data_IF_479682903460
#
_entry.id   IF_479682903460
#
_cell.length_a   1.000
_cell.length_b   1.000
_cell.length_c   1.000
_cell.angle_alpha   90.00
_cell.angle_beta   90.00
_cell.angle_gamma   90.00
#
_symmetry.space_group_name_H-M   'P 1'
#
loop_
_entity.id
_entity.type
_entity.pdbx_description
1 polymer ?
#
# COMPACT_ATOMS: atom_id res chain seq x y z
N UNK A 1 18.84 -7.93 -38.97
CA UNK A 1 17.29 -7.10 -39.24
C UNK A 1 17.15 -5.86 -37.75
N UNK A 2 16.77 -5.11 -38.30
CA UNK A 2 16.06 -4.24 -36.94
C UNK A 2 15.00 -4.79 -35.99
N UNK A 3 15.46 -4.83 -34.98
CA UNK A 3 13.99 -5.61 -33.90
C UNK A 3 12.96 -4.77 -34.07
N UNK A 4 12.15 -4.42 -35.05
CA UNK A 4 11.08 -3.41 -34.69
C UNK A 4 10.31 -3.76 -33.50
N UNK A 5 10.65 -3.35 -32.52
CA UNK A 5 9.53 -3.19 -31.28
C UNK A 5 8.57 -2.85 -31.65
N UNK A 6 7.41 -3.42 -31.79
CA UNK A 6 5.90 -3.25 -31.92
C UNK A 6 5.64 -2.36 -30.66
N UNK A 7 4.82 -1.11 -30.74
CA UNK A 7 4.17 -0.43 -30.10
C UNK A 7 2.95 -1.23 -29.43
N UNK A 8 3.00 -1.22 -28.27
CA UNK A 8 1.71 -1.30 -27.25
C UNK A 8 0.73 -1.21 -28.05
N UNK A 9 -0.66 -2.43 -28.04
CA UNK A 9 -1.64 -2.00 -29.00
C UNK A 9 -3.09 -2.28 -27.69
N UNK A 10 -2.93 -2.95 -26.57
CA UNK A 10 -3.24 -2.58 -25.32
C UNK A 10 -2.46 -1.86 -24.44
N UNK A 11 -3.30 -0.29 -24.05
CA UNK A 11 -2.69 0.48 -23.01
C UNK A 11 -3.27 0.58 -21.51
N UNK A 12 -4.12 0.17 -21.42
CA UNK A 12 -5.13 -0.06 -20.34
C UNK A 12 -5.46 -1.77 -20.17
N UNK A 13 -5.66 -1.69 -18.71
CA UNK A 13 -6.03 -3.07 -17.27
C UNK A 13 -7.35 -3.58 -18.17
N UNK A 14 -8.17 -2.44 -18.53
CA UNK A 14 -9.60 -3.37 -19.27
C UNK A 14 -9.41 -3.60 -20.52
N UNK A 15 -8.29 -3.12 -21.50
CA UNK A 15 -8.46 -3.16 -22.82
C UNK A 15 -7.73 -5.23 -22.92
N UNK A 16 -6.28 -4.67 -21.72
CA UNK A 16 -5.99 -6.42 -21.71
C UNK A 16 -6.61 -7.42 -21.40
N UNK A 17 -7.59 -7.20 -20.01
CA UNK A 17 -8.56 -8.41 -19.48
C UNK A 17 -9.86 -8.60 -20.37
N UNK A 18 -10.34 -7.60 -21.43
CA UNK A 18 -11.23 -7.87 -22.80
C UNK A 18 -10.40 -8.76 -23.38
N UNK A 19 -9.42 -8.00 -24.32
CA UNK A 19 -8.58 -8.89 -24.77
C UNK A 19 -8.12 -10.62 -24.59
N UNK A 20 -7.79 -10.58 -23.71
CA UNK A 20 -7.46 -12.34 -22.68
C UNK A 20 -9.25 -12.86 -23.05
N UNK A 21 -10.01 -12.23 -22.21
CA UNK A 21 -11.43 -12.85 -22.20
C UNK A 21 -11.95 -13.02 -23.89
N UNK A 22 -11.51 -12.61 -24.99
CA UNK A 22 -11.62 -13.00 -26.62
C UNK A 22 -10.53 -14.27 -26.81
N UNK A 23 -9.59 -14.52 -25.90
CA UNK A 23 -8.93 -15.45 -26.40
C UNK A 23 -9.02 -16.52 -25.52
N UNK A 24 -9.77 -16.50 -24.47
CA UNK A 24 -9.97 -17.22 -24.11
C UNK A 24 -11.30 -18.07 -24.33
N UNK A 25 -12.37 -17.45 -25.12
CA UNK A 25 -12.98 -17.59 -25.63
C UNK A 25 -13.18 -18.41 -27.49
N UNK A 26 -12.14 -17.94 -27.90
CA UNK A 26 -11.34 -18.60 -29.09
C UNK A 26 -10.51 -19.84 -28.76
N UNK A 27 -9.96 -19.86 -28.02
CA UNK A 27 -8.76 -20.76 -27.79
C UNK A 27 -9.29 -21.65 -25.86
N UNK A 28 -10.14 -22.22 -25.27
CA UNK A 28 -9.83 -22.32 -23.75
C UNK A 28 -9.31 -23.50 -23.00
N UNK A 29 -9.14 -24.01 -24.27
CA UNK A 29 -8.66 -25.34 -23.52
C UNK A 29 -7.15 -25.70 -22.22
N UNK A 30 -6.19 -24.96 -23.36
CA UNK A 30 -4.56 -24.57 -22.40
C UNK A 30 -5.27 -23.59 -20.89
N UNK A 31 -5.78 -23.07 -21.20
CA UNK A 31 -5.76 -21.75 -20.35
C UNK A 31 -7.26 -22.62 -19.40
N UNK A 32 -8.35 -23.23 -19.45
CA UNK A 32 -8.88 -24.16 -18.14
C UNK A 32 -8.20 -25.15 -17.84
N UNK A 33 -7.01 -26.07 -17.93
CA UNK A 33 -6.28 -26.58 -17.73
C UNK A 33 -5.45 -25.68 -16.64
N UNK A 34 -4.85 -24.88 -17.05
CA UNK A 34 -4.16 -23.75 -16.04
C UNK A 34 -5.05 -22.89 -14.91
N UNK A 35 -5.99 -23.20 -15.04
CA UNK A 35 -6.76 -22.74 -13.82
C UNK A 35 -7.13 -23.55 -13.11
N UNK A 36 -7.69 -25.25 -13.83
CA UNK A 36 -7.49 -26.31 -12.87
C UNK A 36 -6.50 -26.59 -12.19
N UNK A 37 -5.19 -26.31 -12.33
CA UNK A 37 -3.95 -26.86 -12.15
C UNK A 37 -3.75 -25.68 -10.90
N UNK A 38 -4.21 -24.22 -11.07
CA UNK A 38 -4.18 -23.25 -10.08
C UNK A 38 -5.13 -23.22 -9.16
N UNK A 39 -5.89 -23.58 -8.74
CA UNK A 39 -7.06 -24.18 -7.96
C UNK A 39 -6.96 -25.28 -7.41
N UNK A 40 -6.07 -25.70 -7.51
CA UNK A 40 -5.68 -27.67 -7.27
C UNK A 40 -6.78 -28.44 -7.26
N UNK A 41 -7.59 -28.33 -8.59
CA UNK A 41 -9.17 -29.40 -9.13
C UNK A 41 -8.09 -30.57 -10.28
N UNK A 42 -8.73 -31.37 -10.05
CA UNK A 42 -8.53 -32.72 -11.00
C UNK A 42 -8.62 -32.05 -12.50
N UNK A 43 -7.91 -32.89 -13.16
CA UNK A 43 -7.93 -32.13 -14.58
C UNK A 43 -9.45 -32.70 -15.17
N UNK A 44 -9.88 -31.58 -15.79
CA UNK A 44 -11.31 -31.94 -16.37
C UNK A 44 -12.51 -31.37 -15.29
N UNK A 45 -12.55 -31.01 -14.06
CA UNK A 45 -13.26 -30.74 -12.79
C UNK A 45 -14.48 -29.55 -13.07
N UNK A 46 -13.85 -28.71 -14.43
CA UNK A 46 -14.54 -28.04 -14.31
C UNK A 46 -15.85 -28.24 -15.61
N UNK A 47 -15.01 -29.27 -16.34
CA UNK A 47 -15.81 -29.39 -17.48
C UNK A 47 -15.97 -28.37 -18.81
N UNK A 48 -16.28 -28.20 -19.80
CA UNK A 48 -16.96 -27.31 -20.30
C UNK A 48 -17.22 -25.96 -20.56
N UNK A 49 -16.51 -25.15 -20.95
CA UNK A 49 -15.94 -23.83 -21.13
C UNK A 49 -17.67 -23.20 -21.69
N UNK A 50 -18.42 -22.92 -21.16
CA UNK A 50 -19.89 -22.47 -21.40
C UNK A 50 -20.49 -21.08 -21.62
N UNK A 51 -19.91 -20.44 -21.03
CA UNK A 51 -19.22 -19.04 -21.04
C UNK A 51 -18.48 -17.97 -21.16
N UNK A 52 -17.89 -16.98 -20.98
CA UNK A 52 -17.29 -15.60 -21.06
C UNK A 52 -18.06 -14.52 -21.15
N UNK A 53 -18.09 -13.86 -20.44
CA UNK A 53 -18.28 -11.93 -20.12
C UNK A 53 -17.41 -11.36 -19.54
N UNK A 54 -17.39 -10.11 -19.88
CA UNK A 54 -16.20 -9.09 -19.50
C UNK A 54 -17.26 -8.11 -18.76
N UNK A 55 -16.61 -7.48 -17.52
CA UNK A 55 -17.21 -6.42 -16.72
C UNK A 55 -18.51 -6.79 -16.24
N UNK A 56 -18.55 -8.08 -15.35
CA UNK A 56 -19.86 -8.44 -15.37
C UNK A 56 -20.67 -7.68 -14.30
N UNK A 57 -21.65 -7.02 -15.09
CA UNK A 57 -22.23 -5.84 -14.06
C UNK A 57 -22.77 -5.90 -12.74
N UNK A 58 -23.34 -7.69 -12.26
CA UNK A 58 -23.62 -7.62 -11.18
C UNK A 58 -22.44 -7.77 -9.86
N UNK A 59 -21.49 -8.29 -10.84
CA UNK A 59 -20.35 -9.02 -10.00
C UNK A 59 -18.83 -7.75 -9.84
N UNK A 60 -18.70 -6.88 -10.58
CA UNK A 60 -17.73 -5.70 -11.03
C UNK A 60 -16.69 -7.03 -11.06
N UNK A 61 -16.37 -8.02 -12.00
CA UNK A 61 -15.36 -9.37 -11.94
C UNK A 61 -14.86 -8.49 -13.81
N UNK A 62 -12.96 -8.30 -13.86
CA UNK A 62 -12.84 -8.21 -15.09
C UNK A 62 -13.27 -9.28 -16.00
N UNK A 63 -13.28 -10.33 -15.63
CA UNK A 63 -13.42 -11.82 -16.74
C UNK A 63 -14.42 -12.67 -15.49
N UNK A 64 -15.63 -13.22 -16.02
CA UNK A 64 -16.40 -13.91 -15.46
C UNK A 64 -16.24 -15.79 -16.53
N UNK A 65 -15.76 -16.41 -15.90
CA UNK A 65 -16.05 -17.54 -16.74
C UNK A 65 -17.21 -18.46 -15.99
N UNK A 66 -18.32 -19.31 -17.25
CA UNK A 66 -19.23 -20.01 -16.37
C UNK A 66 -18.35 -21.33 -16.97
N UNK A 67 -18.55 -22.62 -15.96
CA UNK A 67 -17.91 -23.97 -16.66
C UNK A 67 -19.48 -24.50 -16.69
N UNK A 68 -19.42 -26.08 -17.07
CA UNK A 68 -20.43 -26.61 -16.88
C UNK A 68 -20.09 -28.18 -17.17
N UNK A 69 -20.38 -28.81 -15.59
CA UNK A 69 -19.61 -30.38 -15.73
C UNK A 69 -21.22 -31.06 -15.15
N UNK A 70 -21.04 -32.70 -15.53
CA UNK A 70 -22.45 -33.29 -15.01
C UNK A 70 -23.86 -32.49 -14.79
N UNK A 71 -24.09 -31.38 -15.04
CA UNK A 71 -25.20 -30.68 -15.09
C UNK A 71 -25.08 -29.61 -14.00
N UNK A 72 -23.97 -29.07 -13.35
CA UNK A 72 -23.70 -28.69 -12.59
C UNK A 72 -22.96 -27.17 -12.93
N UNK A 73 -23.28 -25.88 -12.92
CA UNK A 73 -22.39 -24.48 -13.26
C UNK A 73 -21.00 -24.37 -12.51
N UNK A 74 -20.39 -24.07 -12.60
CA UNK A 74 -19.10 -23.67 -11.75
C UNK A 74 -18.62 -22.33 -12.29
N UNK A 75 -18.83 -21.09 -11.57
CA UNK A 75 -18.35 -19.64 -11.69
C UNK A 75 -17.23 -19.53 -11.05
N UNK A 76 -15.99 -18.96 -12.51
CA UNK A 76 -14.66 -18.41 -11.67
C UNK A 76 -14.45 -17.08 -12.28
N UNK A 77 -14.10 -16.52 -11.83
CA UNK A 77 -13.80 -14.97 -11.72
C UNK A 77 -12.05 -14.53 -12.00
N UNK A 78 -12.18 -13.94 -13.05
CA UNK A 78 -10.50 -13.53 -13.09
C UNK A 78 -10.25 -12.25 -12.91
N UNK A 79 -9.56 -11.47 -11.95
CA UNK A 79 -9.20 -9.92 -11.83
C UNK A 79 -8.08 -9.87 -11.93
N UNK A 80 -7.42 -9.14 -12.85
CA UNK A 80 -6.41 -8.33 -13.64
C UNK A 80 -6.30 -7.35 -12.68
N UNK A 81 -4.73 -7.31 -12.51
CA UNK A 81 -3.79 -6.06 -11.90
C UNK A 81 -2.95 -5.67 -12.30
N UNK A 82 -2.61 -4.69 -12.48
CA UNK A 82 -1.16 -3.88 -13.00
C UNK A 82 -0.82 -2.96 -11.97
N UNK A 83 -1.15 -1.85 -11.74
CA UNK A 83 -0.60 -1.34 -10.82
C UNK A 83 -2.08 -0.33 -9.71
N UNK A 84 -3.49 -1.30 -10.20
CA UNK A 84 -4.34 -0.35 -9.23
C UNK A 84 -4.21 -1.35 -7.76
N UNK A 85 -4.41 -0.80 -6.64
CA UNK A 85 -4.61 -1.61 -5.37
C UNK A 85 -5.94 -2.75 -5.23
N UNK A 86 -5.83 -3.92 -5.29
CA UNK A 86 -6.40 -4.61 -4.57
C UNK A 86 -6.97 -4.45 -3.56
N UNK A 87 -8.62 -4.43 -2.76
CA UNK A 87 -8.79 -4.00 -1.74
C UNK A 87 -9.31 -5.33 -0.91
N UNK A 88 -9.77 -5.78 0.63
CA UNK A 88 -10.16 -7.07 0.80
C UNK A 88 -11.53 -6.76 1.05
N UNK A 89 -12.07 -5.28 0.85
CA UNK A 89 -13.64 -5.40 0.42
C UNK A 89 -13.97 -5.62 -0.62
N UNK A 90 -13.30 -5.80 -1.64
CA UNK A 90 -13.37 -5.65 -3.32
C UNK A 90 -13.08 -7.36 -2.86
N UNK A 91 -12.30 -7.83 -2.51
CA UNK A 91 -11.95 -9.44 -2.37
C UNK A 91 -13.33 -9.71 -2.05
N UNK A 92 -13.96 -9.29 -0.76
CA UNK A 92 -15.13 -9.85 -0.41
C UNK A 92 -16.71 -10.18 -1.33
N UNK A 93 -16.56 -8.93 -1.96
CA UNK A 93 -17.65 -8.82 -2.83
C UNK A 93 -17.62 -9.49 -4.23
N UNK A 94 -16.39 -9.65 -4.54
CA UNK A 94 -16.52 -10.31 -5.74
C UNK A 94 -16.18 -11.73 -5.67
N UNK A 95 -15.96 -12.40 -4.24
CA UNK A 95 -16.17 -13.95 -3.90
C UNK A 95 -17.89 -13.91 -3.73
N UNK A 96 -18.14 -12.94 -2.92
CA UNK A 96 -19.89 -12.96 -2.84
C UNK A 96 -20.45 -12.97 -4.18
N UNK A 97 -20.37 -12.54 -5.00
CA UNK A 97 -20.77 -12.69 -6.56
C UNK A 97 -20.51 -13.80 -7.35
N UNK A 98 -19.48 -14.58 -6.84
CA UNK A 98 -19.41 -15.72 -7.83
C UNK A 98 -19.89 -17.22 -6.82
N UNK A 99 -21.13 -16.82 -6.15
CA UNK A 99 -21.91 -18.04 -5.19
C UNK A 99 -21.52 -19.15 -4.97
N UNK A 100 -20.21 -19.06 -4.45
CA UNK A 100 -18.79 -20.48 -4.38
C UNK A 100 -18.64 -20.81 -4.98
N UNK A 101 -18.46 -20.12 -6.33
CA UNK A 101 -17.40 -20.29 -6.86
C UNK A 101 -16.13 -19.39 -7.10
N UNK A 102 -15.18 -19.80 -7.96
CA UNK A 102 -13.45 -19.66 -7.30
C UNK A 102 -13.10 -17.99 -8.47
N UNK A 103 -12.20 -17.36 -7.35
CA UNK A 103 -12.03 -16.18 -7.30
C UNK A 103 -10.44 -16.41 -8.22
N UNK A 104 -9.45 -15.63 -9.26
CA UNK A 104 -8.17 -15.99 -9.16
C UNK A 104 -7.74 -14.52 -9.68
N UNK A 105 -6.53 -14.41 -9.06
CA UNK A 105 -5.71 -13.12 -9.80
C UNK A 105 -4.99 -13.41 -10.36
N UNK A 106 -4.69 -12.17 -11.63
CA UNK A 106 -3.98 -12.30 -12.64
C UNK A 106 -2.74 -11.05 -12.61
N UNK A 107 -1.84 -11.03 -12.17
CA UNK A 107 -0.74 -9.95 -11.78
C UNK A 107 0.17 -10.23 -13.15
N UNK A 108 0.80 -8.86 -13.49
CA UNK A 108 2.06 -8.34 -13.47
C UNK A 108 3.24 -9.16 -13.33
N UNK A 109 3.55 -9.70 -12.10
CA UNK A 109 4.44 -9.84 -11.69
C UNK A 109 4.04 -11.13 -10.06
N UNK A 110 4.50 -12.34 -9.94
CA UNK A 110 4.14 -12.92 -8.52
C UNK A 110 4.07 -12.40 -7.41
N UNK A 111 5.19 -11.68 -7.16
CA UNK A 111 5.94 -10.82 -5.98
C UNK A 111 4.63 -9.52 -6.05
N UNK A 112 4.20 -9.11 -6.56
CA UNK A 112 2.82 -8.23 -6.76
C UNK A 112 1.60 -8.73 -6.07
N UNK A 113 1.33 -9.89 -5.18
CA UNK A 113 0.73 -10.63 -4.47
C UNK A 113 0.73 -9.86 -3.14
N UNK A 114 -0.55 -9.46 -2.79
CA UNK A 114 -0.56 -8.91 -1.88
C UNK A 114 -0.94 -9.72 -0.42
N UNK A 115 0.06 -9.58 0.73
CA UNK A 115 0.35 -11.02 1.71
C UNK A 115 -0.98 -11.16 2.38
N UNK A 116 -1.93 -10.32 2.13
CA UNK A 116 -3.16 -10.59 3.01
C UNK A 116 -4.24 -11.07 2.21
N UNK A 117 -3.66 -11.34 0.89
CA UNK A 117 -4.87 -12.16 0.34
C UNK A 117 -4.54 -13.80 0.22
N UNK A 118 -5.45 -14.47 1.52
CA UNK A 118 -5.81 -15.66 1.41
C UNK A 118 -5.30 -16.75 0.28
N UNK A 119 -4.37 -18.22 1.18
CA UNK A 119 -3.59 -18.63 0.07
C UNK A 119 -4.67 -19.88 -1.02
N UNK A 120 -5.94 -19.56 -0.44
CA UNK A 120 -7.08 -20.39 -1.37
C UNK A 120 -7.13 -19.69 -2.88
N UNK A 121 -7.36 -18.48 -2.83
CA UNK A 121 -7.36 -17.26 -4.02
C UNK A 121 -6.02 -17.61 -4.75
N UNK A 122 -5.80 -18.53 -5.81
CA UNK A 122 -4.58 -18.25 -6.47
C UNK A 122 -4.48 -17.28 -7.12
N UNK A 123 -3.20 -17.16 -7.75
CA UNK A 123 -2.80 -16.09 -8.23
C UNK A 123 -1.86 -16.80 -9.81
N UNK A 124 -2.20 -16.29 -10.79
CA UNK A 124 -1.77 -16.49 -12.04
C UNK A 124 -0.42 -14.79 -12.91
N UNK A 125 0.73 -15.57 -13.22
CA UNK A 125 1.26 -14.01 -14.15
C UNK A 125 0.78 -13.90 -15.25
N UNK A 126 0.26 -12.59 -15.53
CA UNK A 126 0.29 -12.98 -17.06
C UNK A 126 1.15 -13.17 -18.38
N UNK A 127 1.76 -13.61 -18.13
CA UNK A 127 3.17 -14.36 -18.81
C UNK A 127 2.68 -15.80 -18.87
N UNK A 128 2.16 -16.50 -17.50
CA UNK A 128 1.91 -18.23 -17.29
C UNK A 128 0.25 -17.89 -18.25
N UNK A 129 -0.56 -16.59 -18.18
CA UNK A 129 -1.97 -16.68 -18.38
C UNK A 129 -1.32 -16.24 -20.13
N UNK A 130 -0.80 -16.16 -20.37
CA UNK A 130 -0.82 -15.67 -21.87
C UNK A 130 -0.04 -16.67 -22.93
N UNK A 131 1.07 -17.93 -22.12
CA UNK A 131 1.86 -18.74 -22.73
C UNK A 131 0.65 -20.16 -22.77
N UNK A 132 -0.50 -20.00 -22.37
CA UNK A 132 -2.02 -20.72 -22.78
C UNK A 132 -2.19 -21.04 -24.14
N UNK A 133 -1.38 -19.43 -25.15
CA UNK A 133 -1.97 -19.50 -26.49
C UNK A 133 -0.85 -19.53 -27.51
N UNK A 134 -0.96 -20.31 -28.52
CA UNK A 134 0.36 -20.11 -29.90
C UNK A 134 0.18 -18.89 -30.32
N UNK A 135 -0.42 -18.10 -30.23
CA UNK A 135 -0.10 -16.46 -30.57
C UNK A 135 -1.44 -15.15 -30.43
N UNK A 136 -1.14 -15.23 -28.63
CA UNK A 136 -1.61 -14.14 -28.17
C UNK A 136 -2.00 -12.98 -28.67
N UNK A 137 -2.89 -12.49 -29.04
CA UNK A 137 -3.07 -11.06 -29.57
C UNK A 137 -2.57 -10.05 -28.52
N UNK A 138 -2.86 -10.26 -26.87
CA UNK A 138 -1.99 -9.34 -25.95
C UNK A 138 -0.61 -9.98 -26.05
N UNK A 139 0.11 -9.19 -26.31
CA UNK A 139 1.62 -9.44 -26.20
C UNK A 139 2.56 -9.00 -24.98
N UNK A 140 3.63 -9.54 -24.60
CA UNK A 140 4.62 -9.49 -23.72
C UNK A 140 4.93 -7.77 -23.55
N UNK A 141 5.60 -7.52 -24.75
CA UNK A 141 4.55 -5.57 -24.99
C UNK A 141 4.05 -5.28 -24.37
N UNK A 142 2.78 -5.33 -24.57
CA UNK A 142 1.42 -4.53 -24.08
C UNK A 142 1.28 -5.07 -22.47
N UNK A 143 2.23 -6.11 -21.85
CA UNK A 143 1.95 -6.28 -20.42
C UNK A 143 2.84 -5.44 -19.74
N UNK A 144 4.27 -5.55 -20.46
CA UNK A 144 5.34 -4.41 -20.02
C UNK A 144 5.12 -2.71 -20.44
N UNK A 145 4.00 -2.60 -21.02
CA UNK A 145 4.09 -0.85 -21.18
C UNK A 145 3.38 -0.43 -20.52
N UNK A 146 2.50 -0.76 -19.57
CA UNK A 146 1.54 -0.75 -18.30
C UNK A 146 2.18 0.21 -17.30
N UNK A 147 1.90 1.01 -16.76
CA UNK A 147 2.18 1.48 -15.24
C UNK A 147 2.22 0.24 -14.51
N UNK A 148 3.79 0.25 -13.86
CA UNK A 148 3.65 -0.91 -12.65
C UNK A 148 4.77 -0.38 -11.74
N UNK A 149 4.67 0.76 -11.54
CA UNK A 149 5.14 1.79 -10.80
C UNK A 149 5.05 1.46 -9.16
N UNK A 150 3.77 2.04 -8.80
CA UNK A 150 3.39 1.52 -7.76
C UNK A 150 3.44 -0.40 -6.88
N UNK A 151 2.82 -0.98 -7.82
CA UNK A 151 2.72 -2.40 -7.93
C UNK A 151 4.40 -3.14 -7.37
N UNK A 152 5.68 -1.92 -8.10
CA UNK A 152 6.82 -2.88 -8.03
C UNK A 152 7.57 -1.91 -6.36
N UNK A 153 7.17 -0.88 -5.94
CA UNK A 153 7.13 -0.86 -5.42
C UNK A 153 6.57 -1.07 -3.73
N UNK A 154 5.13 -1.42 -4.02
CA UNK A 154 4.83 -1.99 -3.01
C UNK A 154 5.26 -3.32 -2.80
N UNK A 155 5.59 -4.14 -3.53
CA UNK A 155 6.71 -5.40 -4.10
C UNK A 155 8.06 -4.89 -3.24
N UNK A 156 9.11 -4.13 -3.35
CA UNK A 156 10.32 -3.77 -3.09
C UNK A 156 9.88 -3.06 -1.55
N UNK A 157 8.90 -2.63 -1.24
CA UNK A 157 8.54 -2.37 0.55
C UNK A 157 8.16 -3.76 1.33
N UNK A 158 7.26 -4.48 0.73
CA UNK A 158 7.03 -5.63 1.03
C UNK A 158 8.25 -6.82 1.40
N UNK A 159 9.57 -7.05 0.45
CA UNK A 159 10.99 -7.55 1.12
C UNK A 159 11.85 -6.49 1.96
N UNK A 160 11.37 -5.65 1.99
CA UNK A 160 12.01 -4.88 3.36
C UNK A 160 11.87 -5.98 4.81
N UNK A 161 10.99 -6.67 5.01
CA UNK A 161 10.70 -7.34 6.04
C UNK A 161 10.46 -6.97 7.14
N UNK A 162 9.83 -5.58 7.10
CA UNK A 162 10.00 -5.09 8.57
C UNK A 162 9.68 -5.37 9.73
N UNK A 163 8.58 -6.03 9.80
CA UNK A 163 7.48 -7.13 10.73
C UNK A 163 8.63 -8.01 11.67
N UNK A 164 10.19 -8.55 10.47
CA UNK A 164 11.59 -9.15 11.44
C UNK A 164 12.12 -8.24 12.06
N UNK A 165 12.24 -6.69 11.87
CA UNK A 165 12.72 -6.05 12.20
C UNK A 165 11.87 -5.36 13.63
N UNK A 166 10.79 -5.45 14.42
CA UNK A 166 9.72 -4.97 15.20
C UNK A 166 9.58 -5.77 16.65
N UNK A 167 9.10 -5.69 17.78
CA UNK A 167 8.82 -6.82 18.49
C UNK A 167 7.19 -7.65 17.72
N UNK A 168 7.02 -8.80 18.26
CA UNK A 168 5.53 -9.21 17.51
C UNK A 168 4.85 -8.99 17.13
N UNK A 169 3.66 -8.27 18.53
CA UNK A 169 2.72 -7.34 18.87
C UNK A 169 2.82 -6.23 17.99
N UNK A 170 3.93 -5.79 17.78
CA UNK A 170 3.89 -4.53 16.11
C UNK A 170 2.46 -4.80 14.97
N UNK A 171 1.94 -3.85 15.12
CA UNK A 171 1.15 -4.19 14.04
C UNK A 171 2.26 -3.61 12.11
N UNK A 172 2.17 -4.02 11.39
CA UNK A 172 3.20 -3.85 10.64
C UNK A 172 2.01 -4.06 8.81
N UNK A 173 1.60 -3.28 7.80
CA UNK A 173 0.90 -2.80 6.83
C UNK A 173 1.38 -2.61 5.53
N UNK A 174 1.16 -3.54 4.31
CA UNK A 174 2.41 -2.90 3.33
C UNK A 174 0.72 -2.63 2.62
N UNK A 175 0.42 -0.96 2.73
CA UNK A 175 -0.45 -0.34 2.00
C UNK A 175 -0.76 0.97 1.32
N UNK A 176 -1.55 1.37 0.81
CA UNK A 176 -1.28 3.01 0.49
C UNK A 176 -1.81 3.54 1.03
N UNK A 177 -1.21 4.63 1.06
CA UNK A 177 -1.97 5.82 1.95
C UNK A 177 -2.85 6.71 0.95
N UNK A 178 -3.71 7.97 1.97
CA UNK A 178 -5.04 8.03 1.07
C UNK A 178 -4.76 8.96 -0.08
N UNK A 179 -3.74 9.38 -0.72
CA UNK A 179 -2.80 9.59 -2.24
C UNK A 179 -3.25 8.62 -2.80
N UNK A 180 -2.91 7.49 -2.26
CA UNK A 180 -2.56 6.04 -3.25
C UNK A 180 -1.13 5.51 -3.26
N UNK A 181 -0.29 6.30 -2.56
CA UNK A 181 1.01 6.06 -2.56
C UNK A 181 1.62 4.73 -2.18
N UNK A 182 2.14 4.22 -2.49
CA UNK A 182 3.22 3.05 -1.52
C UNK A 182 3.56 3.17 -0.37
N UNK A 183 3.08 2.44 0.51
CA UNK A 183 3.68 2.72 1.97
C UNK A 183 3.91 1.20 2.74
N UNK A 184 4.89 1.36 3.62
CA UNK A 184 4.41 0.41 4.98
C UNK A 184 4.05 1.37 6.06
N UNK A 185 2.75 1.26 6.47
CA UNK A 185 2.37 1.45 8.14
C UNK A 185 2.22 1.07 9.17
N UNK A 186 3.04 1.45 10.30
CA UNK A 186 3.73 0.30 11.70
C UNK A 186 2.85 0.94 12.74
N UNK A 187 2.39 0.07 13.50
CA UNK A 187 1.48 0.74 14.83
C UNK A 187 1.68 0.24 15.87
N UNK A 188 2.28 0.77 16.63
CA UNK A 188 2.96 0.27 18.70
C UNK A 188 1.44 -0.10 19.08
N UNK A 189 1.65 -1.04 19.99
CA UNK A 189 0.67 -1.33 21.22
C UNK A 189 0.41 -0.34 21.80
N UNK A 190 -1.07 -0.07 22.36
CA UNK A 190 -1.12 0.80 22.89
C UNK A 190 -0.57 1.40 24.42
N UNK A 191 0.18 2.86 24.39
CA UNK A 191 0.80 3.37 25.45
C UNK A 191 -0.02 3.44 26.46
N UNK A 192 0.27 4.07 27.89
CA UNK A 192 -0.35 3.36 28.95
C UNK A 192 -2.00 4.74 29.33
N UNK A 193 -1.28 5.70 28.20
CA UNK A 193 -2.23 6.72 27.91
C UNK A 193 -3.59 6.61 26.93
N UNK A 194 -3.62 5.43 26.26
CA UNK A 194 -4.13 4.65 25.23
C UNK A 194 -4.11 5.20 23.72
N UNK A 195 -2.49 6.18 23.88
CA UNK A 195 -1.72 6.50 22.35
C UNK A 195 -1.30 5.55 21.84
N UNK A 196 -0.92 5.20 20.43
CA UNK A 196 -0.02 4.73 19.90
C UNK A 196 0.97 5.50 19.18
N UNK A 197 2.36 4.88 18.92
CA UNK A 197 3.72 5.04 18.21
C UNK A 197 3.15 4.78 17.17
N UNK A 198 2.88 5.57 15.46
CA UNK A 198 2.98 5.06 14.18
C UNK A 198 3.88 5.50 13.53
N UNK A 199 4.02 4.71 13.03
CA UNK A 199 5.34 4.99 11.59
C UNK A 199 5.03 4.49 10.18
N UNK A 200 5.16 5.32 9.07
CA UNK A 200 5.67 4.76 8.06
C UNK A 200 6.68 5.23 7.17
N UNK A 201 7.22 4.00 6.36
CA UNK A 201 8.10 3.85 5.63
C UNK A 201 7.49 4.37 3.80
N UNK A 202 7.52 5.33 2.68
CA UNK A 202 6.85 5.77 1.68
C UNK A 202 7.60 6.74 0.71
N UNK A 203 7.58 6.60 -0.36
CA UNK A 203 8.14 6.89 -1.52
C UNK A 203 7.27 8.86 -0.92
N UNK A 204 8.45 9.58 -1.49
CA UNK A 204 8.01 11.42 -1.35
C UNK A 204 8.01 11.83 -2.98
N UNK A 205 7.39 12.96 -3.08
CA UNK A 205 7.22 13.82 -4.17
C UNK A 205 6.19 13.19 -4.93
N UNK A 206 6.44 13.98 -6.23
CA UNK A 206 5.58 13.59 -7.52
C UNK A 206 6.48 12.04 -8.38
N UNK A 207 6.41 10.72 -7.33
CA UNK A 207 7.37 9.63 -7.47
C UNK A 207 6.60 9.04 -8.92
N UNK A 208 4.89 9.07 -8.84
CA UNK A 208 4.42 8.36 -10.02
C UNK A 208 4.88 8.83 -11.66
N UNK A 209 5.41 9.40 -12.02
CA UNK A 209 6.09 9.97 -13.07
C UNK A 209 7.85 9.67 -13.29
N UNK A 210 8.40 9.08 -12.33
CA UNK A 210 9.89 9.20 -12.18
C UNK A 210 10.29 7.95 -12.27
N UNK A 211 11.42 7.57 -13.34
CA UNK A 211 12.13 6.42 -13.45
C UNK A 211 12.50 5.72 -11.98
N UNK A 212 12.39 4.62 -11.61
CA UNK A 212 12.56 3.92 -10.42
C UNK A 212 14.02 4.26 -9.77
N UNK A 213 15.19 4.48 -10.42
CA UNK A 213 16.34 5.41 -10.03
C UNK A 213 16.42 6.61 -8.75
N UNK A 214 15.06 7.26 -9.61
CA UNK A 214 14.93 8.80 -9.15
C UNK A 214 13.86 8.58 -7.71
N UNK A 215 13.36 7.24 -7.74
CA UNK A 215 12.30 7.54 -6.59
C UNK A 215 13.03 7.40 -5.64
N UNK A 216 12.56 8.31 -4.42
CA UNK A 216 13.24 8.71 -3.16
C UNK A 216 12.30 8.22 -2.05
N UNK A 217 12.64 7.44 -0.86
CA UNK A 217 11.68 6.91 0.02
C UNK A 217 12.67 8.09 1.54
N UNK A 218 11.16 8.14 2.65
CA UNK A 218 11.32 8.46 4.23
C UNK A 218 10.65 7.81 4.78
N UNK A 219 11.10 7.75 6.09
CA UNK A 219 10.66 7.43 7.21
C UNK A 219 9.51 8.82 7.94
N UNK A 220 8.44 8.27 8.45
CA UNK A 220 7.94 9.28 9.28
C UNK A 220 7.83 8.33 10.50
N UNK A 221 7.87 9.27 11.51
CA UNK A 221 7.48 8.83 13.19
C UNK A 221 6.55 9.69 13.96
N UNK A 222 5.59 9.57 14.65
CA UNK A 222 4.78 10.41 15.76
C UNK A 222 3.95 9.30 16.00
N UNK A 223 3.34 10.78 17.19
CA UNK A 223 2.42 9.79 18.74
C UNK A 223 1.04 10.32 17.80
N UNK A 224 0.43 9.29 17.76
CA UNK A 224 -1.46 9.40 17.47
C UNK A 224 -2.27 10.51 17.98
N UNK A 225 -2.77 11.08 16.74
CA UNK A 225 -3.75 12.33 17.38
C UNK A 225 -5.07 11.52 17.42
N UNK A 226 -5.98 11.53 18.54
CA UNK A 226 -7.28 11.13 18.83
C UNK A 226 -7.86 12.41 18.37
N UNK A 227 -8.74 12.51 19.30
CA UNK A 227 -9.92 13.61 19.03
C UNK A 227 -9.70 15.05 18.74
N UNK A 228 -9.60 15.62 17.46
CA UNK A 228 -9.49 16.77 17.37
C UNK A 228 -9.49 17.66 18.31
N UNK A 229 -10.53 18.01 18.80
CA UNK A 229 -10.94 19.00 19.97
C UNK A 229 -10.32 19.16 21.35
N UNK A 230 -10.05 17.86 21.94
CA UNK A 230 -9.27 17.30 22.42
C UNK A 230 -7.38 17.82 22.44
N UNK A 231 -7.03 17.30 21.05
CA UNK A 231 -5.39 17.57 20.59
C UNK A 231 -5.21 18.42 20.09
N UNK A 232 -6.30 19.11 19.60
CA UNK A 232 -5.78 20.59 18.64
C UNK A 232 -7.02 21.59 19.33
N UNK A 233 -7.15 22.07 20.21
CA UNK A 233 -8.17 22.85 20.93
C UNK A 233 -8.13 24.30 20.56
N UNK A 234 -9.15 24.85 20.27
CA UNK A 234 -8.83 26.81 19.89
C UNK A 234 -9.02 26.81 21.58
N UNK A 235 -6.96 27.64 21.56
CA UNK A 235 -7.14 28.33 23.01
C UNK A 235 -6.45 29.36 22.79
N UNK A 236 -7.07 30.45 23.57
CA UNK A 236 -6.34 31.94 23.69
C UNK A 236 -5.10 31.96 23.97
N UNK A 237 -5.04 30.71 25.11
CA UNK A 237 -3.43 30.76 26.13
C UNK A 237 -2.91 29.30 25.85
N UNK A 238 -2.28 29.34 24.76
CA UNK A 238 -1.42 27.92 24.76
C UNK A 238 -0.16 27.53 26.09
N UNK A 239 -0.04 28.65 26.40
CA UNK A 239 0.98 28.32 27.71
C UNK A 239 0.12 27.46 28.85
N UNK A 240 -1.33 27.68 28.82
CA UNK A 240 -1.86 27.50 29.92
C UNK A 240 -2.42 25.90 29.74
N UNK A 241 -2.56 25.63 28.51
CA UNK A 241 -2.53 24.02 28.25
C UNK A 241 -1.67 23.30 27.27
N UNK A 242 -1.10 22.11 27.83
CA UNK A 242 -0.30 21.24 26.92
C UNK A 242 -1.36 20.31 26.78
N UNK A 243 -1.64 19.73 24.97
CA UNK A 243 -2.22 18.87 24.42
C UNK A 243 -0.77 17.59 25.28
N UNK A 244 -1.89 16.52 24.91
CA UNK A 244 -1.36 15.20 25.27
C UNK A 244 -0.20 15.28 24.45
N UNK A 245 -0.26 15.11 23.70
CA UNK A 245 1.00 14.73 22.04
C UNK A 245 2.03 15.59 22.92
N UNK A 246 2.34 16.87 23.09
CA UNK A 246 3.37 17.57 23.70
C UNK A 246 4.56 16.92 24.38
N UNK A 247 4.12 16.04 25.34
CA UNK A 247 5.06 15.64 25.99
C UNK A 247 5.36 14.12 25.59
N UNK A 248 4.73 13.24 24.15
CA UNK A 248 5.11 12.41 23.90
C UNK A 248 6.63 12.81 22.82
N UNK A 249 5.77 13.99 22.54
CA UNK A 249 6.96 14.95 21.19
C UNK A 249 8.21 15.66 22.27
N UNK A 250 8.51 15.17 23.14
CA UNK A 250 8.86 15.68 23.93
C UNK A 250 10.16 14.53 24.38
N UNK A 251 9.40 13.25 24.87
CA UNK A 251 9.81 12.24 25.07
C UNK A 251 10.99 11.83 23.62
N UNK A 252 10.57 11.80 22.45
CA UNK A 252 10.87 11.67 21.04
C UNK A 252 12.36 12.59 20.62
N UNK A 253 11.92 13.72 20.98
CA UNK A 253 13.43 14.75 20.71
C UNK A 253 14.37 14.37 22.32
N UNK A 254 14.44 14.31 23.34
CA UNK A 254 15.16 14.88 24.76
C UNK A 254 15.76 12.68 24.72
N UNK A 255 14.83 11.70 24.58
CA UNK A 255 15.60 10.56 25.32
C UNK A 255 15.87 9.82 23.64
N UNK A 256 14.84 10.19 22.21
CA UNK A 256 15.44 9.29 21.39
C UNK A 256 16.19 9.56 20.36
N UNK A 257 16.42 10.99 20.03
CA UNK A 257 17.10 11.94 19.22
C UNK A 257 18.04 12.36 19.67
N UNK A 258 18.23 12.34 21.12
CA UNK A 258 19.29 12.91 21.69
C UNK A 258 20.86 13.07 21.32
N UNK A 259 21.12 13.36 20.60
CA UNK A 259 22.49 13.36 19.83
C UNK A 259 22.55 12.60 18.65
N UNK A 260 21.72 11.63 18.16
CA UNK A 260 21.30 11.01 17.48
C UNK A 260 20.32 10.95 16.44
N UNK A 261 20.29 12.46 15.94
CA UNK A 261 19.09 13.10 14.42
C UNK A 261 20.23 12.89 13.20
N UNK A 262 21.20 12.64 13.56
CA UNK A 262 22.48 12.30 12.19
C UNK A 262 22.81 11.10 11.71
N UNK A 263 22.94 10.38 12.85
CA UNK A 263 22.62 8.27 12.77
C UNK A 263 21.55 8.01 12.60
N UNK A 264 20.36 8.91 12.93
CA UNK A 264 19.03 7.63 12.58
C UNK A 264 18.57 8.91 11.09
N UNK A 265 19.23 9.95 10.57
CA UNK A 265 18.58 10.54 9.56
C UNK A 265 17.88 11.35 9.21
N UNK A 266 16.97 11.89 10.77
CA UNK A 266 16.19 12.52 11.11
C UNK A 266 16.25 14.21 10.43
N UNK A 267 15.37 14.51 9.88
CA UNK A 267 15.25 15.86 9.09
C UNK A 267 14.98 16.74 9.80
N UNK A 268 15.65 17.74 10.85
CA UNK A 268 15.58 18.78 11.40
C UNK A 268 15.17 19.86 11.10
N UNK A 269 15.38 20.30 9.52
CA UNK A 269 15.29 21.68 8.66
C UNK A 269 13.73 21.53 7.85
N UNK A 270 13.00 20.47 8.32
CA UNK A 270 11.60 20.14 7.66
C UNK A 270 11.04 21.48 8.70
N UNK A 271 9.97 22.38 8.26
CA UNK A 271 8.52 23.01 9.33
C UNK A 271 7.45 22.13 9.21
N UNK A 272 7.00 22.45 10.17
CA UNK A 272 5.48 21.66 10.41
C UNK A 272 4.56 22.64 9.43
N UNK A 273 3.78 22.62 8.78
CA UNK A 273 2.38 23.04 8.35
C UNK A 273 1.42 23.65 9.36
N UNK A 274 1.04 24.91 8.74
CA UNK A 274 0.03 25.39 9.25
C UNK A 274 -0.96 25.80 8.25
N UNK A 275 -2.22 26.46 9.01
CA UNK A 275 -2.83 27.24 7.37
C UNK A 275 -4.63 27.40 7.85
N UNK A 276 -5.34 28.37 7.37
CA UNK A 276 -6.42 29.09 7.88
C UNK A 276 -7.35 28.40 6.83
N UNK A 277 -8.57 28.22 6.24
CA UNK A 277 -9.57 28.05 5.42
C UNK A 277 -9.91 29.40 4.96
N UNK A 278 -10.02 29.54 3.31
CA UNK A 278 -10.77 30.29 2.96
C UNK A 278 -11.38 31.50 3.46
N UNK A 279 -12.25 31.26 4.81
CA UNK A 279 -12.43 32.43 5.48
C UNK A 279 -11.85 33.16 6.84
N UNK A 280 -10.76 32.39 6.72
CA UNK A 280 -10.03 33.14 7.73
C UNK A 280 -9.61 32.39 8.84
N UNK A 281 -10.57 30.96 9.23
CA UNK A 281 -10.46 30.29 10.39
C UNK A 281 -9.16 29.74 10.34
N UNK A 282 -8.54 29.12 11.44
CA UNK A 282 -7.49 28.07 11.48
C UNK A 282 -8.44 26.80 10.73
N UNK A 283 -7.55 25.54 10.08
CA UNK A 283 -7.69 24.54 9.95
C UNK A 283 -6.99 24.09 11.04
N UNK A 284 -7.65 23.00 11.10
CA UNK A 284 -6.21 21.82 12.40
C UNK A 284 -4.78 21.55 12.22
N UNK A 285 -4.11 21.94 11.28
CA UNK A 285 -2.91 22.36 11.02
C UNK A 285 -2.65 23.43 11.54
N UNK A 286 -3.69 24.63 11.09
CA UNK A 286 -3.65 26.18 11.72
C UNK A 286 -3.24 26.15 13.60
N UNK A 287 -4.17 25.42 13.82
CA UNK A 287 -4.66 24.92 15.51
C UNK A 287 -3.79 24.40 16.42
N UNK A 288 -2.65 23.79 15.71
CA UNK A 288 -1.72 23.20 15.99
C UNK A 288 -0.22 24.45 16.64
N UNK A 289 -0.40 25.16 15.62
CA UNK A 289 0.76 25.86 15.65
C UNK A 289 1.38 26.86 16.52
N UNK A 290 0.14 27.10 17.31
CA UNK A 290 0.47 27.86 18.75
C UNK A 290 0.71 27.53 19.70
N UNK A 291 0.89 25.56 20.03
CA UNK A 291 1.11 24.77 20.86
C UNK A 291 2.62 24.30 20.05
N UNK A 292 2.70 24.63 19.51
CA UNK A 292 4.66 23.95 18.68
C UNK A 292 5.30 25.41 19.03
N UNK A 293 5.09 26.32 18.76
CA UNK A 293 5.69 27.54 19.04
C UNK A 293 5.96 27.84 20.74
N UNK A 294 5.28 27.95 21.66
CA UNK A 294 5.08 27.73 23.03
C UNK A 294 5.94 26.40 23.56
N UNK A 295 5.50 24.86 23.07
CA UNK A 295 6.11 24.35 23.92
C UNK A 295 7.10 23.06 23.27
N UNK A 296 7.22 23.26 22.10
CA UNK A 296 8.37 22.84 20.95
C UNK A 296 9.42 23.72 20.32
N UNK A 297 9.22 25.35 21.22
CA UNK A 297 9.99 26.01 20.21
C UNK A 297 11.39 25.93 19.58
N UNK A 298 12.59 25.32 20.25
CA UNK A 298 13.45 24.65 18.92
C UNK A 298 13.93 23.82 18.35
N UNK A 299 12.56 23.25 18.41
CA UNK A 299 12.65 21.75 17.88
C UNK A 299 11.18 21.22 17.11
N UNK A 300 10.83 22.24 16.41
CA UNK A 300 9.55 22.10 15.99
C UNK A 300 9.53 21.29 14.71
N UNK A 301 10.70 20.89 14.12
CA UNK A 301 10.57 19.88 13.58
C UNK A 301 10.06 18.71 14.00
N UNK A 302 9.73 17.82 15.48
CA UNK A 302 8.93 16.67 15.72
C UNK A 302 7.48 16.95 15.98
N UNK A 303 7.25 18.04 15.79
CA UNK A 303 5.58 18.36 15.26
C UNK A 303 5.22 18.47 13.73
N UNK A 304 5.21 17.66 13.03
CA UNK A 304 5.27 17.49 11.83
C UNK A 304 4.35 16.62 11.71
N UNK A 305 3.75 16.05 10.27
CA UNK A 305 2.66 14.65 10.07
C UNK A 305 1.08 15.17 9.91
N UNK A 306 0.47 14.47 10.22
CA UNK A 306 -1.24 15.31 9.95
C UNK A 306 -2.18 14.97 10.97
N UNK A 307 -2.68 15.79 11.08
CA UNK A 307 -3.30 16.35 12.34
C UNK A 307 -4.76 15.23 12.50
N UNK A 308 -4.83 13.92 11.45
CA UNK A 308 -6.15 13.19 11.67
C UNK A 308 -5.59 11.50 11.60
N UNK A 309 -4.03 11.84 12.02
CA UNK A 309 -3.35 10.60 12.26
C UNK A 309 -2.34 10.59 13.01
N UNK A 310 -1.10 11.07 13.11
CA UNK A 310 0.06 11.20 13.71
C UNK A 310 1.04 12.40 13.71
N UNK A 311 1.39 13.18 14.77
CA UNK A 311 2.52 14.50 14.69
C UNK A 311 3.72 13.86 15.24
N UNK A 312 5.04 14.43 14.58
CA UNK A 312 6.00 13.66 14.65
C UNK A 312 6.81 14.42 13.68
N UNK A 313 7.99 13.54 13.72
CA UNK A 313 9.30 13.71 12.41
C UNK A 313 9.52 12.91 11.08
N UNK A 314 10.20 13.78 10.57
CA UNK A 314 10.52 13.15 9.18
C UNK A 314 11.95 12.31 9.09
N UNK A 315 12.34 11.48 8.47
CA UNK A 315 13.54 11.30 8.02
C UNK A 315 13.83 11.94 6.72
N UNK A 316 15.57 12.42 6.44
CA UNK A 316 15.84 12.63 4.93
C UNK A 316 15.49 11.43 4.26
N UNK A 317 15.34 12.42 2.83
CA UNK A 317 14.92 11.37 2.23
C UNK A 317 15.77 10.51 1.40
N UNK A 318 16.30 9.24 0.96
CA UNK A 318 17.68 8.07 0.75
C UNK A 318 16.50 7.85 -0.84
N UNK A 319 17.85 7.05 -1.44
CA UNK A 319 17.20 6.52 -2.71
C UNK A 319 16.89 5.05 -2.47
N UNK A 320 16.75 4.25 -3.47
CA UNK A 320 16.37 2.80 -3.10
C UNK A 320 17.35 2.05 -2.57
N UNK A 321 19.04 2.04 -3.05
CA UNK A 321 20.01 1.48 -2.58
C UNK A 321 20.17 1.42 -0.82
N UNK A 322 19.62 2.43 -0.37
CA UNK A 322 19.44 2.77 1.02
C UNK A 322 18.44 2.36 1.98
N UNK A 323 17.23 1.85 1.08
CA UNK A 323 15.86 1.75 1.60
C UNK A 323 16.18 0.37 3.07
N UNK A 324 17.00 -0.60 3.07
CA UNK A 324 16.95 -1.84 4.24
C UNK A 324 17.44 -0.90 5.53
N UNK A 325 18.23 0.42 5.15
CA UNK A 325 19.07 1.08 5.93
C UNK A 325 18.03 2.05 7.26
N UNK A 326 17.46 2.74 5.90
CA UNK A 326 16.05 3.44 6.26
C UNK A 326 15.18 2.63 6.87
N UNK A 327 14.59 1.29 6.83
CA UNK A 327 14.03 0.36 7.75
C UNK A 327 14.58 0.11 9.05
N UNK A 328 15.73 0.12 8.85
CA UNK A 328 16.22 -0.24 9.93
C UNK A 328 16.24 1.31 11.34
N UNK A 329 16.85 2.21 10.92
CA UNK A 329 17.00 3.26 11.38
C UNK A 329 15.19 3.55 12.09
N UNK A 330 14.30 3.77 10.86
CA UNK A 330 12.98 3.53 12.07
C UNK A 330 12.51 2.89 12.51
N UNK A 331 12.75 1.63 12.31
CA UNK A 331 12.76 0.17 13.77
C UNK A 331 13.49 0.87 14.53
N UNK A 332 14.52 1.56 14.60
CA UNK A 332 15.25 1.53 15.99
C UNK A 332 14.64 3.09 17.00
N UNK A 333 14.50 4.49 15.76
CA UNK A 333 13.46 5.30 16.58
C UNK A 333 12.03 4.63 17.15
N UNK A 334 11.66 4.28 16.51
CA UNK A 334 9.94 3.97 17.26
C UNK A 334 10.09 2.43 18.17
N UNK A 335 10.98 1.67 18.27
CA UNK A 335 11.42 0.94 19.42
C UNK A 335 12.11 1.69 20.67
N UNK A 336 13.36 2.63 20.45
CA UNK A 336 13.40 3.40 21.28
C UNK A 336 12.30 4.62 22.20
N UNK A 337 11.77 4.80 21.23
CA UNK A 337 10.43 5.61 21.76
C UNK A 337 9.97 4.64 22.39
N UNK A 338 9.38 3.85 22.01
CA UNK A 338 8.17 2.83 22.96
C UNK A 338 8.87 2.77 24.14
N UNK A 339 9.97 1.82 24.46
CA UNK A 339 10.61 1.79 25.76
C UNK A 339 10.83 2.83 26.60
N UNK A 340 11.34 4.07 25.94
CA UNK A 340 11.10 5.64 26.67
C UNK A 340 10.13 5.71 27.21
N UNK A 341 8.68 5.45 26.07
CA UNK A 341 7.25 5.78 26.96
C UNK A 341 7.16 4.51 27.74
N UNK A 342 7.27 3.80 27.85
CA UNK A 342 7.26 2.61 28.72
C UNK A 342 7.94 2.06 30.49
N UNK A 343 9.16 2.73 29.57
CA UNK A 343 9.96 2.59 30.80
C UNK A 343 10.55 1.22 30.53
N UNK A 344 10.76 0.48 29.59
CA UNK A 344 11.17 -0.55 29.46
C UNK A 344 12.34 -0.97 29.00
#
# INVERSE_FOLDING_TARGET
MPITTQSPIFTSEPMVTRALAAEIRHDPVCFTATIEDALRLTGGALGDLVDVSCEATDANLDVLLIYRASGEETRVGLEGKFDHSFSPEQMASERAALNGGHLVLILADATHRPSWVPSEVPSLTWAETLACFDDPRVTTTDVNSMPLTKATIDALLASQRIEDLLPADWIVDVRRNGNGSPSVVIESPDLPCGRRILAQVQTTGRWARLPREEIAYEYFTGISIGDPDDDLPLVDDPAALAPGWVAHLKTLHDKVFAGRTDELGVATDKRPSGGSDKDGNLTLAGRKMPFVKEHLANHRWVAMGFTNWALGAFSHTVAEDDLANLCQRMSTVVTDWYAAETGT
#
